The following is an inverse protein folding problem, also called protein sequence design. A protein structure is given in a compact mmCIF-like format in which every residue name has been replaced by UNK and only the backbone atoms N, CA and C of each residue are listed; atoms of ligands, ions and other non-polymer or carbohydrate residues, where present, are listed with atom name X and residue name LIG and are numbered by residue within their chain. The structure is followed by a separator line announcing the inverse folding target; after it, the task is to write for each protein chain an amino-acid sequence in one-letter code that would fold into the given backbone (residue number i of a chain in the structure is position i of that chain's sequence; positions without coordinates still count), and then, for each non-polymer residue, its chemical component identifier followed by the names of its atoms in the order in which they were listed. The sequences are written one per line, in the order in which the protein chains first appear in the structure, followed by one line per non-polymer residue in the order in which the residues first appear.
data_IF_858847143348
#
_entry.id   IF_858847143348
#
_cell.length_a   1.000
_cell.length_b   1.000
_cell.length_c   1.000
_cell.angle_alpha   90.00
_cell.angle_beta   90.00
_cell.angle_gamma   90.00
#
_symmetry.space_group_name_H-M   'P 1'
#
loop_
_entity.id
_entity.type
_entity.pdbx_description
1 polymer ?
#
# COMPACT_ATOMS: atom_id res chain seq x y z
N UNK A 1 50.35 42.93 -28.02
CA UNK A 1 49.97 41.40 -28.03
C UNK A 1 48.25 41.97 -26.71
N UNK A 2 47.12 42.22 -27.36
CA UNK A 2 46.05 42.75 -26.94
C UNK A 2 45.15 42.26 -26.10
N UNK A 3 45.23 42.87 -24.56
CA UNK A 3 44.48 42.35 -23.41
C UNK A 3 42.75 41.91 -23.18
N UNK A 4 42.43 42.55 -24.69
CA UNK A 4 41.14 42.70 -24.84
C UNK A 4 40.36 41.58 -25.35
N UNK A 5 41.30 40.40 -25.80
CA UNK A 5 40.76 39.35 -26.24
C UNK A 5 40.58 38.49 -25.20
N UNK A 6 41.69 38.23 -24.56
CA UNK A 6 41.80 36.98 -23.33
C UNK A 6 40.37 37.88 -22.64
N UNK A 7 39.76 38.69 -22.23
CA UNK A 7 38.59 39.01 -21.74
C UNK A 7 37.39 38.61 -22.30
N UNK A 8 37.41 38.51 -23.47
CA UNK A 8 35.73 37.97 -24.16
C UNK A 8 35.63 36.62 -23.99
N UNK A 9 37.29 35.78 -24.61
CA UNK A 9 37.42 34.23 -24.34
C UNK A 9 37.05 33.95 -22.70
N UNK A 10 37.75 34.64 -21.45
CA UNK A 10 36.88 33.89 -20.50
C UNK A 10 35.90 34.15 -20.08
N UNK A 11 34.95 35.27 -20.50
CA UNK A 11 33.63 35.59 -20.73
C UNK A 11 32.76 34.55 -21.33
N UNK A 12 33.67 33.93 -22.00
CA UNK A 12 32.60 33.00 -23.23
C UNK A 12 32.94 31.34 -22.74
N UNK A 13 34.20 31.51 -21.83
CA UNK A 13 34.07 30.05 -20.94
C UNK A 13 33.17 29.61 -19.53
N UNK A 14 33.09 30.69 -19.02
CA UNK A 14 32.27 30.81 -17.93
C UNK A 14 30.62 30.46 -18.08
N UNK A 15 30.24 30.64 -19.78
CA UNK A 15 28.88 30.46 -19.84
C UNK A 15 28.13 29.03 -19.83
N UNK A 16 29.25 28.29 -19.89
CA UNK A 16 29.68 26.91 -20.61
C UNK A 16 28.78 25.83 -19.40
N UNK A 17 29.58 26.32 -18.73
CA UNK A 17 29.37 25.06 -17.28
C UNK A 17 27.99 25.14 -16.28
N UNK A 18 27.09 26.02 -16.62
CA UNK A 18 26.04 26.20 -15.14
C UNK A 18 24.74 25.17 -16.55
N UNK A 19 25.11 24.43 -16.99
CA UNK A 19 24.10 22.92 -17.22
C UNK A 19 23.40 22.52 -15.76
N UNK A 20 22.92 23.13 -15.26
CA UNK A 20 22.26 22.51 -14.01
C UNK A 20 21.66 21.39 -14.18
N UNK A 21 22.46 20.29 -13.51
CA UNK A 21 21.49 18.61 -13.37
C UNK A 21 20.83 18.89 -12.98
N UNK A 22 19.64 19.25 -13.29
CA UNK A 22 18.11 19.33 -13.21
C UNK A 22 18.09 18.15 -12.64
N UNK A 23 17.62 17.86 -11.88
CA UNK A 23 16.84 16.53 -10.75
C UNK A 23 15.47 17.12 -11.33
N UNK A 24 15.01 16.01 -12.54
CA UNK A 24 14.04 16.02 -13.15
C UNK A 24 13.30 15.30 -11.97
N UNK A 25 12.27 15.89 -11.59
CA UNK A 25 11.38 15.18 -10.25
C UNK A 25 10.48 14.26 -11.07
N UNK A 26 10.93 12.60 -11.30
CA UNK A 26 10.69 11.52 -11.57
C UNK A 26 9.37 11.58 -10.88
N UNK A 27 8.28 11.46 -12.08
CA UNK A 27 6.38 11.49 -10.89
C UNK A 27 6.62 9.64 -10.43
N UNK A 28 6.25 9.67 -9.72
CA UNK A 28 5.59 8.63 -8.91
C UNK A 28 4.58 8.07 -10.00
N UNK A 29 4.01 8.74 -10.52
CA UNK A 29 2.52 8.40 -11.07
C UNK A 29 3.08 7.99 -12.57
N UNK A 30 3.29 6.81 -13.19
CA UNK A 30 3.67 6.33 -14.49
C UNK A 30 2.86 7.35 -15.95
N UNK A 31 3.40 8.05 -16.84
CA UNK A 31 3.20 8.38 -17.90
C UNK A 31 1.55 7.88 -18.35
N UNK A 32 0.53 8.81 -18.60
CA UNK A 32 -0.95 7.95 -18.83
C UNK A 32 -1.61 6.83 -17.97
N UNK A 33 -1.09 6.64 -16.66
CA UNK A 33 -2.20 6.37 -15.77
C UNK A 33 -3.12 6.86 -15.69
N UNK A 34 -3.89 5.65 -15.40
CA UNK A 34 -5.49 6.16 -14.99
C UNK A 34 -5.93 5.44 -13.37
N UNK A 35 -6.94 5.85 -13.31
CA UNK A 35 -7.27 5.85 -11.96
C UNK A 35 -8.62 5.12 -12.34
N UNK A 36 -9.09 3.26 -11.77
CA UNK A 36 -10.07 2.49 -12.15
C UNK A 36 -11.02 2.45 -10.97
N UNK A 37 -11.87 2.63 -11.25
CA UNK A 37 -12.79 1.54 -9.97
C UNK A 37 -13.00 0.43 -10.23
N UNK A 38 -12.36 -0.32 -9.37
CA UNK A 38 -12.51 -1.89 -9.82
C UNK A 38 -13.85 -2.60 -8.91
N UNK A 39 -14.17 -2.30 -8.23
CA UNK A 39 -15.32 -2.31 -7.46
C UNK A 39 -16.04 -1.34 -6.62
N UNK A 40 -17.68 -1.73 -5.90
CA UNK A 40 -17.76 -0.94 -5.18
C UNK A 40 -19.29 -1.49 -4.33
N UNK A 41 -20.12 -1.11 -3.81
CA UNK A 41 -20.87 -1.59 -2.87
C UNK A 41 -21.07 -1.88 -1.41
N UNK A 42 -19.76 -1.25 -0.88
CA UNK A 42 -18.83 -1.52 0.19
C UNK A 42 -19.80 -0.13 1.13
N UNK A 43 -19.60 -0.22 2.46
CA UNK A 43 -19.61 0.94 3.81
C UNK A 43 -18.35 1.23 4.22
N UNK A 44 -17.61 0.88 4.04
CA UNK A 44 -16.08 1.47 4.37
C UNK A 44 -14.76 0.19 4.02
N UNK A 45 -14.38 0.77 3.30
CA UNK A 45 -13.26 -0.49 2.76
C UNK A 45 -11.89 0.21 3.74
N UNK A 46 -11.20 -0.90 4.26
CA UNK A 46 -9.67 -0.35 4.73
C UNK A 46 -8.71 -1.58 4.74
N UNK A 47 -7.28 -1.08 5.00
CA UNK A 47 -6.52 -2.33 5.35
C UNK A 47 -6.44 -3.42 3.96
N UNK A 48 -5.62 -2.66 2.84
CA UNK A 48 -5.90 -3.46 1.66
C UNK A 48 -4.47 -4.72 2.16
N UNK A 49 -3.93 -5.37 1.70
CA UNK A 49 -2.55 -6.26 1.58
C UNK A 49 -3.05 -7.05 0.63
N UNK A 50 -1.78 -7.20 -0.07
CA UNK A 50 -1.00 -8.52 -1.44
C UNK A 50 -1.28 -9.61 -0.75
N UNK A 51 -1.22 -10.93 -1.36
CA UNK A 51 -0.67 -12.01 -0.88
C UNK A 51 0.12 -12.35 -1.92
N UNK A 52 0.95 -13.30 -2.37
CA UNK A 52 1.84 -13.94 -2.94
C UNK A 52 1.90 -13.74 -4.28
N UNK A 53 0.10 -14.22 -4.92
CA UNK A 53 0.17 -14.70 -5.93
C UNK A 53 -0.63 -12.82 -6.25
N UNK A 54 -0.13 -11.70 -6.12
CA UNK A 54 -0.60 -10.50 -6.41
C UNK A 54 -2.15 -10.39 -6.37
N UNK A 55 -2.88 -11.31 -5.68
CA UNK A 55 -4.63 -10.68 -5.13
C UNK A 55 -4.64 -9.74 -3.82
N UNK A 56 -5.25 -8.83 -4.22
CA UNK A 56 -5.53 -7.97 -2.79
C UNK A 56 -6.59 -8.15 -2.26
N UNK A 57 -6.57 -8.24 -0.97
CA UNK A 57 -7.33 -8.10 0.26
C UNK A 57 -8.10 -7.02 1.27
N UNK A 58 -9.10 -6.79 1.51
CA UNK A 58 -9.15 -5.56 1.58
C UNK A 58 -10.65 -5.92 2.96
N UNK A 59 -10.81 -5.05 3.88
CA UNK A 59 -11.55 -5.13 4.73
C UNK A 59 -12.76 -4.17 4.19
N UNK A 60 -14.35 -4.75 4.49
CA UNK A 60 -15.04 -3.89 4.50
C UNK A 60 -16.07 -3.72 5.68
N UNK A 61 -15.47 -2.67 7.06
CA UNK A 61 -15.72 -3.33 8.39
C UNK A 61 -16.51 -3.05 8.99
N UNK A 62 -17.92 -1.91 8.25
CA UNK A 62 -19.26 -2.37 8.95
C UNK A 62 -20.41 -3.67 8.25
N UNK A 63 -19.78 -4.05 7.17
CA UNK A 63 -20.30 -5.08 6.41
C UNK A 63 -19.82 -6.42 7.39
N UNK A 64 -18.95 -6.58 7.95
CA UNK A 64 -18.55 -7.08 9.03
C UNK A 64 -17.68 -8.24 7.82
N UNK A 65 -16.85 -8.04 6.76
CA UNK A 65 -16.14 -8.89 5.40
C UNK A 65 -14.55 -8.62 5.44
N UNK A 66 -14.20 -9.78 5.14
CA UNK A 66 -12.88 -9.86 4.25
C UNK A 66 -13.03 -10.02 2.82
N UNK A 67 -12.45 -8.77 2.18
CA UNK A 67 -12.67 -8.99 0.21
C UNK A 67 -11.51 -9.75 -0.33
N UNK A 68 -11.77 -10.43 -1.13
CA UNK A 68 -10.77 -10.57 -2.39
C UNK A 68 -11.12 -10.56 -3.69
N UNK A 69 -10.15 -9.10 -4.34
CA UNK A 69 -9.76 -8.87 -5.51
C UNK A 69 -8.71 -9.92 -5.83
N UNK A 70 -8.98 -10.36 -7.20
CA UNK A 70 -8.07 -11.10 -7.81
C UNK A 70 -7.27 -10.90 -8.83
N UNK A 71 -6.11 -11.20 -9.01
CA UNK A 71 -5.14 -10.72 -10.19
C UNK A 71 -6.18 -10.87 -11.73
N UNK A 72 -6.94 -11.70 -11.77
CA UNK A 72 -8.25 -11.64 -13.18
C UNK A 72 -9.04 -11.23 -12.94
N UNK A 73 -9.41 -10.27 -12.29
CA UNK A 73 -10.35 -8.67 -11.65
C UNK A 73 -11.53 -9.18 -11.24
N UNK A 74 -11.38 -10.33 -10.49
CA UNK A 74 -12.86 -10.39 -9.59
C UNK A 74 -13.13 -10.30 -8.47
N UNK A 75 -14.09 -9.88 -8.03
CA UNK A 75 -14.35 -9.70 -6.48
C UNK A 75 -14.69 -10.45 -5.89
N UNK A 76 -14.50 -11.27 -4.68
CA UNK A 76 -15.31 -12.66 -3.82
C UNK A 76 -15.43 -12.33 -2.41
N UNK A 77 -15.36 -12.73 -1.73
CA UNK A 77 -15.59 -12.37 -0.24
C UNK A 77 -14.64 -13.64 0.58
N UNK A 78 -13.64 -13.44 0.41
CA UNK A 78 -12.63 -14.16 1.74
C UNK A 78 -13.16 -14.81 2.75
N UNK A 79 -13.39 -14.21 3.75
CA UNK A 79 -14.20 -14.23 5.04
C UNK A 79 -15.08 -13.58 4.92
N UNK A 80 -16.64 -13.95 5.78
CA UNK A 80 -17.49 -13.74 6.54
C UNK A 80 -17.61 -13.43 8.09
N UNK A 81 -17.84 -13.00 8.49
CA UNK A 81 -17.83 -12.89 10.22
C UNK A 81 -16.38 -12.20 10.45
N UNK A 82 -15.96 -10.88 10.03
CA UNK A 82 -14.36 -10.62 10.03
C UNK A 82 -14.10 -10.46 11.73
N UNK A 83 -15.21 -10.02 12.82
CA UNK A 83 -14.39 -9.06 13.98
C UNK A 83 -15.05 -7.92 13.50
N UNK A 84 -15.16 -7.17 12.61
CA UNK A 84 -14.73 -5.67 12.13
C UNK A 84 -13.24 -5.95 11.86
N UNK A 85 -12.75 -6.66 11.06
CA UNK A 85 -11.38 -6.53 10.71
C UNK A 85 -11.24 -4.71 10.43
N UNK A 86 -9.99 -4.17 10.54
CA UNK A 86 -9.40 -3.32 9.77
C UNK A 86 -8.09 -3.57 9.30
N UNK A 87 -7.35 -3.25 9.53
CA UNK A 87 -5.36 -3.49 9.52
C UNK A 87 -5.41 -5.08 9.07
N UNK A 88 -4.94 -5.61 7.44
CA UNK A 88 -4.28 -6.62 7.02
C UNK A 88 -2.86 -7.11 6.81
N UNK A 89 -2.11 -8.03 6.69
CA UNK A 89 -0.97 -8.05 6.50
C UNK A 89 -0.96 -9.87 6.20
N UNK A 90 0.36 -9.92 5.07
CA UNK A 90 0.20 -11.19 4.97
C UNK A 90 1.20 -11.48 5.51
N UNK A 91 1.47 -12.96 6.06
CA UNK A 91 3.15 -13.38 6.39
C UNK A 91 3.90 -13.79 5.66
N UNK A 92 5.50 -14.58 5.90
CA UNK A 92 5.94 -15.35 4.66
C UNK A 92 5.60 -16.73 4.41
N UNK A 93 4.32 -16.58 5.76
CA UNK A 93 4.15 -18.31 5.13
C UNK A 93 2.56 -18.57 4.82
N UNK A 94 2.38 -17.47 4.15
CA UNK A 94 0.77 -17.38 3.55
C UNK A 94 -0.59 -16.84 4.51
N UNK A 95 -0.10 -16.71 5.95
CA UNK A 95 -1.23 -16.76 6.67
C UNK A 95 -1.68 -14.96 6.83
N UNK A 96 -2.97 -14.74 6.72
CA UNK A 96 -3.65 -13.50 6.76
C UNK A 96 -3.55 -12.76 8.43
N UNK A 97 -2.30 -11.99 8.54
CA UNK A 97 -3.34 -11.52 9.86
C UNK A 97 -3.98 -10.32 9.84
N UNK A 98 -4.60 -10.08 10.23
CA UNK A 98 -6.21 -9.62 10.37
C UNK A 98 -6.23 -8.54 12.63
N UNK A 99 -6.12 -7.34 12.23
CA UNK A 99 -6.70 -6.71 13.21
C UNK A 99 -8.40 -7.01 13.40
N UNK A 100 -9.02 -7.28 14.14
CA UNK A 100 -10.43 -7.67 14.54
C UNK A 100 -10.49 -6.98 15.48
N UNK A 101 -11.10 -4.98 14.79
CA UNK A 101 -11.37 -4.26 15.93
C UNK A 101 -12.66 -4.35 16.83
N UNK A 102 -13.68 -5.11 16.40
CA UNK A 102 -14.96 -5.64 17.22
C UNK A 102 -14.50 -6.51 17.80
N UNK A 103 -13.84 -6.82 17.89
CA UNK A 103 -12.81 -8.37 19.03
C UNK A 103 -11.98 -7.73 20.27
N UNK A 104 -11.38 -6.49 20.04
CA UNK A 104 -10.30 -6.16 20.47
C UNK A 104 -9.02 -7.07 20.49
N UNK A 105 -9.02 -7.60 19.13
CA UNK A 105 -7.96 -8.64 18.97
C UNK A 105 -7.05 -8.93 17.75
N UNK A 106 -5.68 -9.41 17.73
CA UNK A 106 -5.28 -10.53 16.44
C UNK A 106 -5.11 -11.10 16.32
N UNK A 107 -5.47 -11.34 15.12
CA UNK A 107 -5.20 -12.53 14.58
C UNK A 107 -4.61 -13.03 13.02
N UNK A 108 -4.58 -14.47 13.47
CA UNK A 108 -3.65 -15.06 12.17
C UNK A 108 -4.42 -16.06 11.83
N UNK A 109 -4.75 -16.01 10.26
CA UNK A 109 -5.93 -16.89 9.22
C UNK A 109 -4.95 -17.63 8.62
N UNK A 110 -4.68 -19.00 8.30
CA UNK A 110 -3.94 -19.58 7.71
C UNK A 110 -4.86 -19.96 6.41
N UNK A 111 -4.29 -20.58 5.02
CA UNK A 111 -4.88 -20.56 4.02
C UNK A 111 -5.96 -21.61 3.63
N UNK A 112 -6.17 -22.20 5.49
CA UNK A 112 -7.40 -23.66 5.03
C UNK A 112 -8.48 -22.22 5.82
N UNK A 113 -8.44 -21.40 6.24
CA UNK A 113 -9.45 -20.81 6.66
C UNK A 113 -9.28 -20.51 8.48
N UNK A 114 -8.36 -21.54 9.21
CA UNK A 114 -7.97 -21.58 10.60
C UNK A 114 -7.45 -20.62 11.26
N UNK A 115 -8.15 -19.85 11.93
CA UNK A 115 -7.89 -18.34 12.96
C UNK A 115 -7.28 -18.78 13.85
N UNK A 116 -6.31 -18.36 14.57
CA UNK A 116 -5.44 -18.35 15.64
C UNK A 116 -5.68 -17.08 16.19
N UNK A 117 -5.81 -16.79 17.53
CA UNK A 117 -5.49 -15.70 18.26
C UNK A 117 -4.07 -15.28 18.42
N UNK A 118 -3.80 -13.80 18.13
CA UNK A 118 -1.83 -13.74 18.47
C UNK A 118 -1.99 -13.26 19.52
N UNK A 119 -2.88 -12.42 19.80
CA UNK A 119 -2.94 -11.37 20.85
C UNK A 119 -4.18 -10.85 21.17
N UNK A 120 -4.55 -10.40 22.55
CA UNK A 120 -6.13 -10.14 22.79
C UNK A 120 -5.93 -9.43 23.96
N UNK A 121 -5.00 -9.32 24.83
CA UNK A 121 -4.63 -8.39 26.30
C UNK A 121 -4.00 -7.54 25.83
N UNK A 122 -3.23 -6.97 26.80
CA UNK A 122 -1.93 -6.43 27.39
C UNK A 122 -2.31 -6.02 28.97
N UNK A 123 -1.56 -6.29 29.90
CA UNK A 123 -1.64 -5.75 31.55
C UNK A 123 -3.33 -6.30 31.69
N UNK A 124 -3.62 -7.38 31.49
CA UNK A 124 -5.21 -7.52 31.51
C UNK A 124 -6.36 -7.13 30.73
N UNK A 125 -6.03 -5.89 30.16
CA UNK A 125 -6.61 -5.23 29.59
C UNK A 125 -7.23 -5.74 27.94
N UNK A 126 -8.26 -5.51 27.36
CA UNK A 126 -8.43 -5.67 26.13
C UNK A 126 -7.98 -4.29 25.66
N UNK A 127 -7.54 -5.13 24.00
CA UNK A 127 -7.49 -3.95 22.87
C UNK A 127 -8.39 -3.06 22.92
N UNK A 128 -8.80 -1.83 22.99
CA UNK A 128 -9.03 -0.51 22.90
C UNK A 128 -10.82 -0.86 23.13
#
# INVERSE_FOLDING_TARGET
MNRRWYFLVVLALLVVVVTGCSAEKASVVAEGAKVEKLAGGFKFTEGPAADAEDNIFFTDIPNNRIHKWSVDGKLSTFREDSGAANGLFFDKDGNLLACEGGRGRLVSINPKGKVTVLADKYNNKKFN
#
